data_IF_063529246494
#
_entry.id   IF_063529246494
#
_cell.length_a   1.000
_cell.length_b   1.000
_cell.length_c   1.000
_cell.angle_alpha   90.00
_cell.angle_beta   90.00
_cell.angle_gamma   90.00
#
_symmetry.space_group_name_H-M   'P 1'
#
loop_
_entity.id
_entity.type
_entity.pdbx_description
1 polymer ?
#
# COMPACT_ATOMS: atom_id res chain seq x y z
N UNK A 1 -10.73 -23.45 64.95
CA UNK A 1 -10.71 -22.57 63.64
C UNK A 1 -9.38 -23.89 62.64
N UNK A 2 -10.01 -24.14 61.72
CA UNK A 2 -8.97 -25.08 60.73
C UNK A 2 -7.80 -23.99 59.78
N UNK A 3 -6.96 -24.34 59.82
CA UNK A 3 -5.76 -23.42 59.40
C UNK A 3 -5.48 -24.17 57.84
N UNK A 4 -5.74 -23.87 56.73
CA UNK A 4 -5.76 -24.52 55.57
C UNK A 4 -3.94 -23.85 55.52
N UNK A 5 -2.70 -25.22 55.01
CA UNK A 5 -1.74 -24.57 54.62
C UNK A 5 -1.95 -24.60 53.35
N UNK A 6 -1.63 -23.13 52.80
CA UNK A 6 -1.19 -22.57 51.35
C UNK A 6 0.11 -23.52 50.59
N UNK A 7 -0.16 -23.86 49.94
CA UNK A 7 0.79 -24.68 49.21
C UNK A 7 1.91 -23.67 48.15
N UNK A 8 2.57 -23.22 48.71
CA UNK A 8 3.11 -22.08 47.77
C UNK A 8 4.01 -22.97 46.69
N UNK A 9 4.06 -21.62 45.20
CA UNK A 9 4.76 -22.46 44.71
C UNK A 9 6.70 -22.57 44.71
N UNK A 10 6.74 -23.48 43.83
CA UNK A 10 8.74 -23.44 44.16
C UNK A 10 8.91 -23.09 43.00
N UNK A 11 10.04 -22.34 43.18
CA UNK A 11 11.17 -21.52 42.17
C UNK A 11 11.00 -22.15 40.87
N UNK A 12 12.05 -23.16 41.17
CA UNK A 12 11.48 -24.04 40.04
C UNK A 12 10.70 -24.19 39.17
N UNK A 13 9.38 -24.29 39.74
CA UNK A 13 8.49 -24.60 38.96
C UNK A 13 8.28 -22.73 38.12
N UNK A 14 8.44 -21.93 38.85
CA UNK A 14 8.15 -20.79 38.15
C UNK A 14 9.59 -20.69 37.15
N UNK A 15 10.43 -21.03 37.33
CA UNK A 15 11.93 -21.00 36.36
C UNK A 15 11.60 -21.67 34.99
N UNK A 16 10.74 -22.82 35.35
CA UNK A 16 10.77 -23.96 33.52
C UNK A 16 9.70 -22.88 32.90
N UNK A 17 8.44 -22.36 34.33
CA UNK A 17 7.65 -21.64 32.77
C UNK A 17 7.63 -20.97 32.06
N UNK A 18 9.11 -19.51 32.55
CA UNK A 18 9.48 -18.70 32.31
C UNK A 18 10.13 -18.98 30.90
N UNK A 19 10.94 -20.02 31.20
CA UNK A 19 11.74 -20.67 30.15
C UNK A 19 11.58 -20.99 29.44
N UNK A 20 10.29 -21.84 29.15
CA UNK A 20 9.55 -22.35 27.96
C UNK A 20 8.75 -21.15 27.16
N UNK A 21 8.15 -20.39 28.05
CA UNK A 21 7.80 -18.82 27.68
C UNK A 21 8.30 -17.77 26.83
N UNK A 22 9.78 -17.84 26.92
CA UNK A 22 10.68 -17.36 26.57
C UNK A 22 11.03 -17.86 25.42
N UNK A 23 11.20 -18.84 25.25
CA UNK A 23 11.25 -19.67 24.21
C UNK A 23 10.41 -19.65 23.08
N UNK A 24 8.75 -19.65 23.76
CA UNK A 24 8.11 -19.35 22.49
C UNK A 24 7.69 -17.93 21.80
N UNK A 25 8.38 -17.06 23.04
CA UNK A 25 7.98 -15.48 22.24
C UNK A 25 9.21 -15.41 21.58
N UNK A 26 10.94 -15.65 21.60
CA UNK A 26 11.30 -15.92 20.91
C UNK A 26 11.08 -15.75 19.12
N UNK A 27 10.26 -16.86 19.30
CA UNK A 27 9.59 -17.57 17.91
C UNK A 27 9.09 -16.83 17.29
N UNK A 28 7.86 -16.60 18.18
CA UNK A 28 6.44 -15.67 18.09
C UNK A 28 6.89 -14.60 17.39
N UNK A 29 7.25 -13.69 18.03
CA UNK A 29 7.32 -12.17 18.24
C UNK A 29 8.05 -11.09 16.56
N UNK A 30 8.93 -12.48 15.98
CA UNK A 30 9.31 -12.16 14.74
C UNK A 30 8.22 -12.00 13.88
N UNK A 31 7.52 -13.23 14.05
CA UNK A 31 6.56 -13.32 12.92
C UNK A 31 5.42 -13.15 12.98
N UNK A 32 4.95 -12.52 14.34
CA UNK A 32 4.01 -11.52 14.51
C UNK A 32 4.26 -10.26 14.15
N UNK A 33 5.27 -9.43 14.29
CA UNK A 33 6.06 -8.53 13.72
C UNK A 33 6.01 -8.29 12.10
N UNK A 34 6.35 -9.46 11.14
CA UNK A 34 6.20 -9.44 9.84
C UNK A 34 4.95 -10.10 9.69
N UNK A 35 3.93 -10.69 9.97
CA UNK A 35 2.70 -10.45 10.03
C UNK A 35 1.54 -9.10 10.36
N UNK A 36 1.78 -8.13 10.92
CA UNK A 36 0.95 -6.93 11.24
C UNK A 36 1.61 -5.94 10.38
N UNK A 37 2.88 -5.94 9.81
CA UNK A 37 3.10 -5.45 8.75
C UNK A 37 2.21 -5.11 7.35
N UNK A 38 2.74 -6.88 7.66
CA UNK A 38 1.99 -7.09 6.25
C UNK A 38 0.57 -6.73 5.99
N UNK A 39 -0.55 -6.78 7.17
CA UNK A 39 -1.77 -6.34 7.09
C UNK A 39 -1.75 -4.83 7.06
N UNK A 40 -0.56 -3.73 7.83
CA UNK A 40 -0.72 -2.24 7.51
C UNK A 40 -0.50 -2.04 5.80
N UNK A 41 0.41 -2.57 5.23
CA UNK A 41 0.69 -2.98 3.44
C UNK A 41 -0.86 -3.01 2.92
N UNK A 42 -1.37 -3.97 3.73
CA UNK A 42 -2.77 -4.49 2.58
C UNK A 42 -4.10 -3.26 3.22
N UNK A 43 -3.57 -2.66 3.82
CA UNK A 43 -4.60 -1.47 4.27
C UNK A 43 -4.61 -1.05 2.97
N UNK A 44 -3.11 0.23 2.95
CA UNK A 44 -3.12 1.02 1.87
C UNK A 44 -3.54 1.01 0.46
N UNK A 45 -3.29 -0.23 0.27
CA UNK A 45 -3.89 -0.86 -1.13
C UNK A 45 -5.61 -0.84 -1.17
N UNK A 46 -6.22 -1.38 -0.18
CA UNK A 46 -7.65 -1.28 0.04
C UNK A 46 -8.01 0.17 -0.04
N UNK A 47 -7.38 1.38 0.68
CA UNK A 47 -7.61 2.50 0.54
C UNK A 47 -7.49 3.25 -0.79
N UNK A 48 -6.08 2.41 -1.57
CA UNK A 48 -6.08 2.88 -2.82
C UNK A 48 -7.14 2.67 -3.60
N UNK A 49 -8.40 1.38 -3.29
CA UNK A 49 -9.05 1.25 -4.06
C UNK A 49 -10.63 2.59 -4.35
N UNK A 50 -10.31 3.55 -3.70
CA UNK A 50 -11.23 4.54 -4.13
C UNK A 50 -10.29 5.65 -5.52
N UNK A 51 -9.28 5.48 -5.05
CA UNK A 51 -8.06 6.26 -5.98
C UNK A 51 -8.58 5.71 -7.58
N UNK A 52 -8.08 3.89 -7.40
CA UNK A 52 -8.75 3.58 -8.90
C UNK A 52 -10.19 3.63 -9.35
N UNK A 53 -10.92 3.63 -8.84
CA UNK A 53 -12.40 3.99 -9.13
C UNK A 53 -12.25 5.44 -9.47
N UNK A 54 -11.80 6.70 -9.09
CA UNK A 54 -11.75 7.96 -9.60
C UNK A 54 -10.90 7.61 -10.71
N UNK A 55 -10.02 7.40 -10.60
CA UNK A 55 -9.11 7.10 -12.36
C UNK A 55 -10.24 6.49 -13.32
N UNK A 56 -10.18 5.50 -12.83
CA UNK A 56 -11.32 4.44 -14.25
C UNK A 56 -12.45 5.08 -14.70
N UNK A 57 -13.18 5.66 -13.48
CA UNK A 57 -14.88 6.23 -13.93
C UNK A 57 -14.05 7.75 -14.58
N UNK A 58 -13.36 8.39 -14.42
CA UNK A 58 -13.03 10.13 -14.71
C UNK A 58 -12.55 9.75 -16.50
N UNK A 59 -11.63 8.47 -16.35
CA UNK A 59 -10.86 8.08 -17.74
C UNK A 59 -12.02 7.90 -18.44
N UNK A 60 -13.26 6.67 -17.87
CA UNK A 60 -14.16 6.26 -18.79
C UNK A 60 -15.26 7.30 -19.27
N UNK A 61 -15.50 8.63 -18.43
CA UNK A 61 -16.40 9.31 -19.13
C UNK A 61 -15.67 10.53 -19.42
N UNK A 62 -14.43 10.65 -19.32
CA UNK A 62 -13.83 11.45 -20.59
C UNK A 62 -12.15 11.50 -21.44
N UNK A 63 -12.32 9.88 -21.96
CA UNK A 63 -11.24 9.64 -22.59
C UNK A 63 -10.71 10.26 -23.74
N UNK A 64 -9.65 10.70 -23.65
CA UNK A 64 -9.02 11.44 -25.16
C UNK A 64 -9.26 13.15 -24.66
N UNK A 65 -9.16 13.82 -23.16
CA UNK A 65 -9.08 15.23 -22.91
C UNK A 65 -7.93 14.89 -21.95
N UNK A 66 -6.88 15.58 -21.57
CA UNK A 66 -5.99 15.63 -20.32
C UNK A 66 -6.66 15.72 -19.15
N UNK A 67 -6.08 14.84 -18.24
CA UNK A 67 -7.14 14.97 -16.90
C UNK A 67 -5.96 15.32 -15.36
N UNK A 68 -6.44 15.77 -14.82
CA UNK A 68 -5.37 16.34 -13.83
C UNK A 68 -5.64 15.41 -12.84
N UNK A 69 -4.47 14.75 -12.45
CA UNK A 69 -4.10 13.50 -11.13
C UNK A 69 -4.19 14.46 -9.69
N UNK A 70 -3.76 14.37 -8.67
CA UNK A 70 -3.35 14.82 -7.48
C UNK A 70 -2.12 14.58 -6.73
N UNK A 71 -1.35 15.41 -6.28
CA UNK A 71 0.07 15.35 -5.71
C UNK A 71 -0.51 14.78 -4.32
N UNK A 72 1.01 14.31 -3.42
CA UNK A 72 0.36 14.01 -1.79
C UNK A 72 -0.50 15.23 -1.18
N UNK A 73 0.26 16.05 -1.65
CA UNK A 73 -0.65 17.44 -0.38
C UNK A 73 -1.96 17.75 -1.66
N UNK A 74 -2.26 18.29 -2.37
CA UNK A 74 -3.60 18.24 -3.22
C UNK A 74 -4.42 17.31 -3.58
N UNK A 75 -4.22 15.66 -3.10
CA UNK A 75 -5.14 14.53 -2.57
C UNK A 75 -5.84 15.08 -1.74
N UNK A 76 -5.39 15.73 -0.15
CA UNK A 76 -5.56 15.81 1.18
C UNK A 76 -6.73 17.14 1.28
N UNK A 77 -6.54 17.97 0.38
CA UNK A 77 -7.44 18.97 0.29
C UNK A 77 -7.95 18.97 -1.28
N UNK A 78 -9.62 19.22 -1.25
CA UNK A 78 -10.21 18.97 -2.46
C UNK A 78 -9.57 19.38 -3.90
N UNK A 79 -9.40 18.48 -4.67
CA UNK A 79 -9.26 18.85 -6.30
C UNK A 79 -9.97 19.68 -6.46
N UNK A 80 -10.38 20.79 -6.93
CA UNK A 80 -11.48 21.31 -7.94
C UNK A 80 -10.55 22.09 -8.99
N UNK A 81 -11.15 21.57 -10.25
CA UNK A 81 -10.54 22.17 -11.05
C UNK A 81 -11.79 21.35 -12.17
N UNK A 82 -11.64 21.94 -13.51
CA UNK A 82 -11.92 21.50 -14.99
C UNK A 82 -10.86 20.16 -15.19
N UNK A 83 -11.41 19.02 -15.98
CA UNK A 83 -11.12 17.86 -15.66
C UNK A 83 -10.14 17.52 -14.51
N UNK A 84 -10.68 17.56 -13.21
CA UNK A 84 -10.17 16.81 -12.28
C UNK A 84 -10.50 15.54 -11.83
N UNK A 85 -9.95 14.71 -11.31
CA UNK A 85 -10.48 13.36 -11.11
C UNK A 85 -11.06 13.70 -9.99
N UNK A 86 -11.24 14.38 -8.96
CA UNK A 86 -12.17 14.64 -7.67
C UNK A 86 -12.05 13.64 -6.99
N UNK A 87 -10.52 12.87 -7.12
CA UNK A 87 -10.40 12.27 -5.56
C UNK A 87 -9.62 13.02 -4.30
N UNK A 88 -10.14 12.63 -3.35
CA UNK A 88 -9.80 13.25 -1.86
C UNK A 88 -8.86 11.82 -1.00
N UNK A 89 -8.12 12.10 -0.26
CA UNK A 89 -7.62 11.33 0.46
C UNK A 89 -7.43 11.95 2.36
N UNK A 90 -7.70 11.27 2.88
CA UNK A 90 -7.30 11.42 4.19
C UNK A 90 -6.29 10.63 4.94
N UNK A 91 -5.28 10.75 5.61
CA UNK A 91 -4.34 10.54 5.92
C UNK A 91 -4.76 9.45 6.84
N UNK A 92 -4.00 8.66 7.12
CA UNK A 92 -4.47 7.70 8.31
C UNK A 92 -2.86 7.45 8.95
N UNK A 93 -3.00 6.43 10.09
CA UNK A 93 -2.07 5.94 11.04
C UNK A 93 -0.53 5.31 9.96
N UNK A 94 -0.72 4.87 8.94
CA UNK A 94 -0.16 3.61 8.47
C UNK A 94 0.25 3.88 6.86
N UNK A 95 -1.02 4.97 6.53
CA UNK A 95 -0.73 5.38 4.84
C UNK A 95 -0.49 7.02 5.22
N UNK A 96 0.38 7.71 4.66
CA UNK A 96 0.34 9.56 4.44
C UNK A 96 0.13 9.76 3.70
N UNK A 97 0.20 9.69 2.25
CA UNK A 97 -0.95 9.99 1.04
C UNK A 97 -1.01 8.80 0.05
N UNK A 98 -1.84 9.29 -0.61
CA UNK A 98 -2.28 8.66 -1.89
C UNK A 98 -2.30 9.97 -3.17
N UNK A 99 -0.89 9.66 -3.75
CA UNK A 99 -1.00 10.43 -5.16
C UNK A 99 -1.79 9.69 -6.45
N UNK A 100 -2.35 10.52 -7.13
CA UNK A 100 -2.70 10.32 -8.59
C UNK A 100 -1.98 10.99 -9.92
N UNK A 101 -1.32 10.32 -10.38
CA UNK A 101 -0.66 10.96 -11.61
C UNK A 101 -1.42 11.38 -12.58
N UNK A 102 -0.91 12.59 -13.21
CA UNK A 102 -1.80 13.25 -14.68
C UNK A 102 -2.17 12.20 -15.56
N UNK A 103 -3.05 12.35 -16.35
CA UNK A 103 -3.52 11.13 -17.73
C UNK A 103 -3.57 12.27 -18.93
N UNK A 104 -2.62 11.92 -19.92
CA UNK A 104 -2.89 13.13 -21.04
C UNK A 104 -4.03 12.67 -22.14
N UNK A 105 -3.63 13.43 -22.69
CA UNK A 105 -5.07 13.21 -23.94
C UNK A 105 -4.81 11.88 -24.78
N UNK A 106 -3.62 11.74 -24.73
CA UNK A 106 -3.13 10.43 -25.57
C UNK A 106 -2.04 10.26 -24.53
N UNK A 107 -2.65 8.68 -24.16
CA UNK A 107 -2.16 8.35 -22.73
C UNK A 107 -0.58 7.58 -23.00
N UNK A 108 0.27 7.95 -22.11
CA UNK A 108 1.24 6.68 -21.89
C UNK A 108 1.27 5.91 -20.99
N UNK A 109 2.20 4.87 -20.73
CA UNK A 109 2.46 3.90 -19.66
C UNK A 109 2.53 4.86 -18.37
N UNK A 110 2.23 4.62 -17.79
CA UNK A 110 2.10 4.92 -16.06
C UNK A 110 1.29 6.49 -15.59
N UNK A 111 1.14 7.21 -17.33
CA UNK A 111 -0.11 8.26 -16.57
C UNK A 111 -1.50 7.47 -15.91
N UNK A 112 -1.75 8.49 -14.85
CA UNK A 112 -2.51 7.98 -13.99
C UNK A 112 -2.42 6.97 -12.96
N UNK A 113 -1.08 6.81 -12.87
CA UNK A 113 -0.79 6.05 -12.07
C UNK A 113 -0.68 6.47 -10.39
N UNK A 114 -1.36 5.57 -9.25
CA UNK A 114 -1.59 5.54 -8.34
C UNK A 114 -0.23 5.46 -7.32
N UNK A 115 0.37 6.36 -6.47
CA UNK A 115 1.37 6.14 -5.54
C UNK A 115 0.81 6.34 -4.33
N UNK A 116 1.30 5.14 -3.58
CA UNK A 116 0.83 4.69 -2.01
C UNK A 116 2.03 5.15 -1.24
N UNK A 117 2.01 6.04 -0.40
CA UNK A 117 2.83 6.35 0.65
C UNK A 117 2.76 5.81 2.09
N UNK A 118 3.38 5.15 2.74
CA UNK A 118 3.40 4.82 4.16
C UNK A 118 4.50 4.98 5.09
N UNK A 119 3.55 5.27 5.94
CA UNK A 119 4.21 5.99 7.03
C UNK A 119 5.07 5.31 7.78
N UNK A 120 5.81 5.37 8.06
CA UNK A 120 7.12 4.74 9.49
C UNK A 120 6.87 3.97 10.23
N UNK A 121 5.12 4.42 10.54
CA UNK A 121 4.35 3.39 12.28
C UNK A 121 3.93 2.22 11.07
N UNK A 122 4.11 2.28 9.84
CA UNK A 122 3.65 0.75 9.39
C UNK A 122 4.57 0.29 9.43
N UNK A 123 5.77 0.02 9.68
CA UNK A 123 6.98 -1.10 10.19
C UNK A 123 7.56 -1.28 8.97
N UNK A 124 7.60 -1.01 7.83
CA UNK A 124 8.33 -1.07 6.53
C UNK A 124 9.09 -0.04 6.16
N UNK A 125 9.54 0.97 7.01
CA UNK A 125 10.21 1.96 6.63
C UNK A 125 9.10 2.54 5.54
N UNK A 126 10.32 3.61 4.95
CA UNK A 126 9.34 4.42 3.97
C UNK A 126 8.96 3.84 2.63
N UNK A 127 8.46 2.72 2.41
CA UNK A 127 7.53 1.84 1.35
C UNK A 127 6.59 2.72 0.70
N UNK A 128 7.04 2.94 -0.65
CA UNK A 128 5.85 3.35 -1.35
C UNK A 128 5.67 2.06 -2.42
N UNK A 129 4.19 2.18 -3.27
CA UNK A 129 3.74 1.37 -3.93
C UNK A 129 2.85 1.94 -5.06
N UNK A 130 3.47 1.84 -6.28
CA UNK A 130 2.75 1.51 -7.18
C UNK A 130 1.58 0.70 -8.08
N UNK A 131 0.48 1.64 -8.25
CA UNK A 131 -0.50 0.90 -8.77
C UNK A 131 -0.19 1.56 -10.22
N UNK A 132 -0.35 0.78 -11.26
CA UNK A 132 -0.37 1.23 -12.86
C UNK A 132 -1.77 0.75 -13.63
N UNK A 133 -2.28 1.65 -13.74
CA UNK A 133 -3.64 1.68 -14.62
C UNK A 133 -2.80 1.63 -16.16
N UNK A 134 -3.95 0.64 -16.76
CA UNK A 134 -3.53 0.61 -18.12
C UNK A 134 -4.65 -0.19 -19.00
N UNK A 135 -4.24 -0.85 -20.42
CA UNK A 135 -5.19 -2.12 -21.06
C UNK A 135 -4.46 -3.11 -21.36
N UNK A 136 -5.15 -3.94 -21.26
CA UNK A 136 -4.77 -5.37 -21.84
C UNK A 136 -3.35 -6.38 -21.08
N UNK A 137 -2.88 -6.92 -21.59
CA UNK A 137 -2.13 -8.03 -21.07
C UNK A 137 -0.86 -7.48 -19.75
N UNK A 138 -0.70 -7.60 -18.69
CA UNK A 138 0.35 -7.18 -17.79
C UNK A 138 2.16 -7.95 -18.74
N UNK A 139 3.04 -6.82 -18.45
CA UNK A 139 4.09 -7.54 -18.93
C UNK A 139 4.89 -6.30 -17.88
N UNK A 140 6.10 -7.64 -17.52
CA UNK A 140 6.65 -7.46 -15.99
C UNK A 140 5.96 -6.71 -14.70
N UNK A 141 4.05 -6.81 -14.65
CA UNK A 141 2.97 -6.34 -13.86
C UNK A 141 3.19 -4.92 -14.18
N UNK A 142 3.26 -4.22 -14.96
CA UNK A 142 2.78 -3.47 -15.69
C UNK A 142 2.11 -3.57 -17.15
N UNK A 143 0.69 -2.96 -17.50
CA UNK A 143 -0.38 -2.79 -18.49
C UNK A 143 0.32 -1.94 -19.46
N UNK A 144 -0.16 -2.16 -20.36
CA UNK A 144 0.15 -1.13 -21.45
C UNK A 144 -0.80 0.17 -21.23
N UNK A 145 -0.02 1.35 -21.83
CA UNK A 145 -1.23 2.58 -22.21
C UNK A 145 -2.58 2.00 -21.72
N UNK A 146 -3.78 2.97 -21.22
CA UNK A 146 -4.62 3.33 -21.27
C UNK A 146 -5.29 3.39 -22.77
N UNK A 147 -6.65 2.82 -22.79
CA UNK A 147 -6.78 2.76 -23.89
C UNK A 147 -8.50 3.42 -23.99
N UNK A 148 -9.46 4.16 -24.80
CA UNK A 148 -10.52 4.62 -24.34
C UNK A 148 -11.30 3.94 -24.77
N UNK A 149 -12.31 3.64 -24.16
CA UNK A 149 -13.29 2.47 -24.34
C UNK A 149 -13.13 0.74 -24.00
N UNK A 150 -11.84 0.67 -23.45
CA UNK A 150 -11.21 -0.25 -22.52
C UNK A 150 -11.32 -0.56 -21.12
N UNK A 151 -11.69 -1.92 -21.05
CA UNK A 151 -11.62 -1.34 -19.00
C UNK A 151 -9.90 -1.39 -18.73
N UNK A 152 -10.06 -0.96 -17.52
CA UNK A 152 -8.36 -0.52 -16.83
C UNK A 152 -8.27 -1.84 -15.98
N UNK A 153 -7.37 -2.37 -16.38
CA UNK A 153 -6.48 -2.94 -15.69
C UNK A 153 -4.88 -2.28 -14.97
N UNK A 154 -5.20 -3.31 -13.72
CA UNK A 154 -4.18 -2.80 -13.03
C UNK A 154 -2.91 -3.52 -12.40
N UNK A 155 -1.86 -2.88 -13.24
CA UNK A 155 -0.34 -3.91 -12.09
C UNK A 155 -0.02 -2.62 -10.98
N UNK A 156 0.68 -3.10 -10.23
CA UNK A 156 1.07 -3.31 -8.62
C UNK A 156 2.60 -3.52 -8.52
N UNK A 157 3.24 -2.55 -8.23
CA UNK A 157 4.77 -2.45 -7.94
C UNK A 157 5.57 -1.88 -7.01
N UNK A 158 6.58 -2.48 -6.32
CA UNK A 158 7.11 -1.74 -4.93
C UNK A 158 8.11 -0.80 -5.96
N UNK A 159 8.19 0.37 -4.88
CA UNK A 159 8.99 1.12 -5.70
C UNK A 159 8.40 2.48 -6.18
N UNK A 160 8.76 3.90 -6.08
CA UNK A 160 7.90 4.79 -6.63
C UNK A 160 8.97 5.88 -5.86
N UNK A 161 9.12 7.39 -6.58
CA UNK A 161 9.56 8.48 -5.96
C UNK A 161 8.25 9.17 -6.51
N UNK A 162 8.14 10.10 -5.73
CA UNK A 162 6.50 10.90 -6.24
C UNK A 162 5.81 11.19 -7.58
N UNK A 163 5.09 11.25 -7.56
CA UNK A 163 4.31 10.97 -8.52
C UNK A 163 5.37 12.17 -9.87
N UNK A 164 5.05 11.70 -10.88
CA UNK A 164 6.08 11.97 -11.63
C UNK A 164 7.49 11.71 -12.48
N UNK A 165 7.66 10.69 -11.43
CA UNK A 165 9.31 10.79 -11.46
C UNK A 165 9.32 8.58 -11.80
N UNK A 166 10.10 8.27 -12.09
CA UNK A 166 10.53 6.80 -13.09
C UNK A 166 10.75 6.20 -11.34
N UNK A 167 10.16 4.57 -11.79
CA UNK A 167 10.62 4.04 -10.56
C UNK A 167 11.78 3.35 -10.31
N UNK A 168 11.45 3.94 -8.60
CA UNK A 168 12.83 4.09 -8.10
C UNK A 168 12.86 2.67 -7.50
N UNK A 169 14.42 2.70 -7.38
CA UNK A 169 15.05 1.24 -7.24
C UNK A 169 14.42 0.26 -6.08
N UNK A 170 14.07 -0.96 -6.35
CA UNK A 170 13.45 -1.87 -5.51
C UNK A 170 14.17 -1.97 -4.36
N UNK A 171 13.98 -1.51 -3.21
CA UNK A 171 14.61 -1.95 -2.05
C UNK A 171 14.12 -3.72 -1.44
N UNK A 172 14.63 -4.49 -1.79
CA UNK A 172 14.93 -5.88 -1.84
C UNK A 172 13.98 -6.46 -0.80
N UNK A 173 14.55 -5.59 0.28
CA UNK A 173 14.41 -5.57 2.06
C UNK A 173 12.72 -5.80 2.06
N UNK A 174 11.90 -5.00 1.47
CA UNK A 174 10.28 -4.44 1.58
C UNK A 174 9.94 -5.08 0.98
N UNK A 175 10.01 -5.86 -0.16
CA UNK A 175 9.22 -7.02 -0.91
C UNK A 175 8.49 -8.35 -0.12
N UNK A 176 9.07 -8.29 0.78
CA UNK A 176 8.41 -9.77 1.83
C UNK A 176 6.97 -9.30 2.44
N UNK A 177 6.96 -7.99 2.23
CA UNK A 177 5.66 -6.92 3.06
C UNK A 177 4.08 -6.89 2.10
N UNK A 178 4.76 -7.15 1.16
CA UNK A 178 4.02 -7.15 -0.30
C UNK A 178 3.31 -7.84 -0.69
N UNK A 179 2.04 -7.74 -1.39
CA UNK A 179 1.32 -9.45 -1.49
C UNK A 179 2.00 -9.60 -3.39
N UNK A 180 1.82 -10.62 -3.44
CA UNK A 180 2.36 -11.34 -4.16
C UNK A 180 2.21 -10.89 -5.77
N UNK A 181 0.84 -10.31 -6.16
CA UNK A 181 0.97 -10.02 -7.27
C UNK A 181 1.72 -8.25 -7.29
N UNK A 182 2.09 -8.31 -6.21
CA UNK A 182 2.95 -6.15 -6.24
C UNK A 182 4.15 -6.64 -6.01
N UNK A 183 4.50 -7.82 -6.30
CA UNK A 183 6.69 -8.34 -6.20
C UNK A 183 7.02 -8.28 -7.19
N UNK A 184 6.54 -7.81 -8.74
CA UNK A 184 6.95 -8.33 -9.88
C UNK A 184 8.06 -7.07 -10.10
N UNK A 185 9.03 -7.75 -10.43
CA UNK A 185 10.47 -6.01 -10.49
C UNK A 185 10.63 -6.51 -11.65
#
# INVERSE_FOLDING_TARGET
MKRTLQKGFTLIELMIVVAIIGILAAVALPAYQDYTIRARVTEGISLAGSAKLAVAETFAARGGVALTGCTATTCLVSNTGTNNMGYKFAATKYVTSIAIADIAATPAVGDGLINVEYAASAGAGTLFLALHPGSGALVGGIPAAMVSGSPVEWGCRIGGAAVGSAVGTLSSSLIKYVPANCRNA
#
